data_IF_268650359367
#
_entry.id   IF_268650359367
#
_cell.length_a   1.000
_cell.length_b   1.000
_cell.length_c   1.000
_cell.angle_alpha   90.00
_cell.angle_beta   90.00
_cell.angle_gamma   90.00
#
_symmetry.space_group_name_H-M   'P 1'
#
loop_
_entity.id
_entity.type
_entity.pdbx_description
1 polymer ?
#
# COMPACT_ATOMS: atom_id res chain seq x y z
N UNK A 1 39.59 8.59 10.05
CA UNK A 1 37.76 8.71 10.33
C UNK A 1 36.89 7.92 8.80
N UNK A 2 36.66 6.43 9.13
CA UNK A 2 36.17 6.09 8.46
C UNK A 2 34.88 5.76 7.89
N UNK A 3 34.45 6.20 6.62
CA UNK A 3 33.62 6.95 6.01
C UNK A 3 32.54 5.51 5.72
N UNK A 4 31.66 5.07 6.89
CA UNK A 4 30.99 3.85 6.79
C UNK A 4 29.76 4.07 6.45
N UNK A 5 29.60 4.27 4.77
CA UNK A 5 27.89 4.39 4.66
C UNK A 5 27.70 2.68 4.39
N UNK A 6 27.28 1.63 5.25
CA UNK A 6 27.00 0.75 5.13
C UNK A 6 25.59 0.38 5.13
N UNK A 7 25.51 0.52 3.63
CA UNK A 7 24.02 0.34 3.18
C UNK A 7 23.89 -1.26 3.50
N UNK A 8 22.21 -1.31 3.27
CA UNK A 8 22.15 -2.52 3.53
C UNK A 8 20.79 -2.39 1.85
N UNK A 9 21.24 -3.98 1.90
CA UNK A 9 20.62 -4.66 0.30
C UNK A 9 19.89 -5.42 0.95
N UNK A 10 18.13 -5.99 1.35
CA UNK A 10 17.66 -6.78 0.91
C UNK A 10 16.20 -6.85 0.70
N UNK A 11 15.67 -5.53 1.20
CA UNK A 11 14.03 -5.80 0.63
C UNK A 11 13.41 -4.74 -0.55
N UNK A 12 12.90 -5.48 -1.34
CA UNK A 12 12.28 -5.28 -2.01
C UNK A 12 10.53 -4.84 -1.74
N UNK A 13 10.05 -3.87 -1.45
CA UNK A 13 8.95 -3.56 -0.99
C UNK A 13 8.07 -3.35 -1.77
N UNK A 14 8.08 -2.91 -3.18
CA UNK A 14 7.06 -2.43 -3.79
C UNK A 14 6.94 -3.55 -4.47
N UNK A 15 6.71 -4.70 -4.61
CA UNK A 15 6.18 -5.61 -5.56
C UNK A 15 4.21 -5.40 -5.11
N UNK A 16 4.03 -5.70 -5.94
CA UNK A 16 2.07 -6.10 -5.87
C UNK A 16 1.34 -6.05 -6.87
N UNK A 17 0.38 -6.19 -6.85
CA UNK A 17 -0.31 -6.20 -8.18
C UNK A 17 -2.10 -5.47 -8.19
N UNK A 18 -2.75 -5.53 -9.51
CA UNK A 18 -3.69 -5.27 -9.30
C UNK A 18 -4.68 -5.72 -10.10
N UNK A 19 -5.60 -6.62 -9.89
CA UNK A 19 -6.05 -7.39 -10.72
C UNK A 19 -8.09 -6.97 -10.51
N UNK A 20 -8.31 -7.36 -11.82
CA UNK A 20 -9.98 -6.84 -12.06
C UNK A 20 -10.66 -8.47 -12.24
N UNK A 21 -11.45 -8.81 -11.56
CA UNK A 21 -12.66 -9.76 -11.86
C UNK A 21 -13.95 -9.23 -12.05
N UNK A 22 -14.29 -9.77 -13.13
CA UNK A 22 -15.90 -9.85 -13.58
C UNK A 22 -16.26 -10.98 -13.94
N UNK A 23 -16.97 -11.46 -13.12
CA UNK A 23 -17.91 -13.00 -13.11
C UNK A 23 -16.94 -13.68 -12.94
N UNK A 24 -16.78 -14.85 -13.61
CA UNK A 24 -15.32 -15.85 -13.63
C UNK A 24 -13.64 -15.42 -14.47
N UNK A 25 -14.08 -14.07 -14.48
CA UNK A 25 -12.72 -13.56 -15.63
C UNK A 25 -12.10 -12.90 -14.56
N UNK A 26 -10.77 -13.09 -14.36
CA UNK A 26 -10.06 -12.03 -13.88
C UNK A 26 -8.80 -11.73 -14.95
N UNK A 27 -8.45 -10.71 -14.84
CA UNK A 27 -7.06 -10.12 -15.73
C UNK A 27 -6.34 -8.89 -15.13
N UNK A 28 -5.14 -9.35 -14.85
CA UNK A 28 -4.23 -8.55 -14.13
C UNK A 28 -4.34 -7.06 -14.83
N UNK A 29 -4.67 -5.62 -14.06
CA UNK A 29 -4.40 -4.88 -14.63
C UNK A 29 -3.06 -4.26 -14.70
N UNK A 30 -2.58 -4.50 -12.99
CA UNK A 30 -1.18 -3.83 -13.27
C UNK A 30 -0.43 -4.98 -12.70
N UNK A 31 1.04 -5.05 -12.66
CA UNK A 31 1.77 -5.96 -11.84
C UNK A 31 3.45 -4.83 -11.62
N UNK A 32 3.43 -4.67 -10.35
CA UNK A 32 4.60 -3.83 -9.84
C UNK A 32 6.03 -4.68 -9.27
N UNK A 33 6.93 -4.22 -9.72
CA UNK A 33 8.29 -5.11 -9.15
C UNK A 33 9.02 -3.46 -9.39
N UNK A 34 8.59 -3.15 -8.33
CA UNK A 34 9.85 -1.75 -8.27
C UNK A 34 11.00 -2.19 -7.60
N UNK A 35 12.29 -2.18 -7.88
CA UNK A 35 13.16 -2.12 -7.33
C UNK A 35 13.88 -0.70 -6.71
N UNK A 36 13.80 -0.95 -5.49
CA UNK A 36 14.17 0.72 -4.67
C UNK A 36 15.62 0.88 -5.66
N UNK A 37 16.00 2.05 -5.83
CA UNK A 37 17.02 2.40 -6.49
C UNK A 37 18.16 3.02 -5.61
N UNK A 38 18.09 3.34 -4.72
CA UNK A 38 18.96 3.59 -3.87
C UNK A 38 19.29 2.85 -2.56
N UNK A 39 20.12 2.41 -1.65
CA UNK A 39 19.87 1.61 -0.84
C UNK A 39 19.98 2.66 0.35
N UNK A 40 19.01 2.19 1.54
CA UNK A 40 18.44 2.56 2.27
C UNK A 40 19.78 2.98 3.28
N UNK A 41 20.77 4.00 3.92
CA UNK A 41 21.63 4.01 4.82
C UNK A 41 21.12 3.33 6.39
N UNK A 42 22.19 2.61 7.03
CA UNK A 42 21.83 1.88 8.01
C UNK A 42 21.20 2.69 9.30
N UNK A 43 21.84 4.10 9.11
CA UNK A 43 21.03 5.33 10.24
C UNK A 43 19.73 5.26 10.42
N UNK A 44 19.52 4.91 8.71
CA UNK A 44 17.97 5.38 8.73
C UNK A 44 17.21 4.11 9.16
N UNK A 45 17.48 3.18 9.24
CA UNK A 45 16.98 1.65 9.69
C UNK A 45 16.70 1.80 11.29
N UNK A 46 17.57 2.86 11.99
CA UNK A 46 17.89 2.07 13.24
C UNK A 46 16.16 2.49 13.96
N UNK A 47 16.19 1.26 14.90
CA UNK A 47 15.31 0.66 16.10
C UNK A 47 14.51 2.34 16.65
N UNK A 48 15.17 3.63 16.76
CA UNK A 48 14.20 4.72 17.53
C UNK A 48 13.59 5.45 16.50
N UNK A 49 13.63 5.35 14.85
CA UNK A 49 13.21 5.69 13.97
C UNK A 49 11.86 5.40 13.72
N UNK A 50 11.22 3.79 14.12
CA UNK A 50 9.83 3.10 14.17
C UNK A 50 9.66 3.00 16.14
N UNK A 51 9.62 3.97 16.46
CA UNK A 51 9.17 4.23 17.85
C UNK A 51 7.52 4.38 18.01
N UNK A 52 7.50 5.58 16.74
CA UNK A 52 6.06 6.34 16.59
C UNK A 52 4.87 5.27 15.44
N UNK A 53 5.62 4.26 14.87
CA UNK A 53 4.44 3.48 13.96
C UNK A 53 3.52 2.40 14.23
N UNK A 54 3.15 2.85 16.22
CA UNK A 54 2.18 1.83 16.77
C UNK A 54 2.39 0.46 16.86
N UNK A 55 3.42 -0.55 16.67
CA UNK A 55 3.84 -1.47 16.98
C UNK A 55 4.21 -1.95 18.39
N UNK A 56 3.13 -3.18 18.81
CA UNK A 56 3.01 -3.62 19.82
C UNK A 56 4.70 -4.26 20.55
N UNK A 57 5.21 -4.73 21.66
CA UNK A 57 6.36 -5.07 21.54
C UNK A 57 6.53 -6.18 21.41
N UNK A 58 5.94 -7.35 21.08
CA UNK A 58 5.73 -8.35 20.57
C UNK A 58 5.74 -8.09 18.74
N UNK A 59 5.19 -7.24 18.10
CA UNK A 59 5.69 -7.46 17.03
C UNK A 59 7.45 -6.17 16.80
N UNK A 60 7.77 -5.85 17.98
CA UNK A 60 9.24 -5.08 18.28
C UNK A 60 9.77 -6.11 17.96
N UNK A 61 9.96 -7.23 18.62
CA UNK A 61 10.45 -8.27 18.35
C UNK A 61 11.03 -8.88 17.16
N UNK A 62 10.07 -8.69 16.43
CA UNK A 62 10.01 -9.67 14.83
C UNK A 62 10.98 -8.32 13.94
N UNK A 63 10.97 -7.10 14.45
CA UNK A 63 11.72 -6.01 13.56
C UNK A 63 13.48 -6.76 13.35
N UNK A 64 13.23 -7.13 11.85
CA UNK A 64 14.57 -7.48 10.95
C UNK A 64 14.73 -6.45 10.56
N UNK A 65 16.30 -6.00 10.23
CA UNK A 65 16.70 -5.27 8.82
C UNK A 65 16.02 -5.29 7.80
N UNK A 66 15.61 -6.49 7.56
CA UNK A 66 15.22 -6.20 6.39
C UNK A 66 13.54 -5.48 6.30
N UNK A 67 12.82 -6.18 7.46
CA UNK A 67 11.45 -5.68 7.81
C UNK A 67 11.84 -3.71 7.81
N UNK A 68 12.91 -3.83 8.80
CA UNK A 68 12.79 -1.91 8.95
C UNK A 68 12.93 -1.12 7.54
N UNK A 69 13.75 -1.90 6.44
CA UNK A 69 14.22 -1.25 5.26
C UNK A 69 12.36 -1.04 4.83
N UNK A 70 11.73 -2.01 4.79
CA UNK A 70 10.17 -2.47 3.66
C UNK A 70 10.00 -0.93 4.20
N UNK A 71 9.42 -1.22 5.71
CA UNK A 71 8.14 -0.18 6.62
C UNK A 71 9.13 1.31 6.03
N UNK A 72 10.28 1.37 6.20
CA UNK A 72 11.13 3.17 5.75
C UNK A 72 10.72 3.40 4.01
N UNK A 73 10.50 2.35 3.29
CA UNK A 73 10.53 2.45 2.09
C UNK A 73 8.78 2.73 2.34
N UNK A 74 8.18 2.33 2.96
CA UNK A 74 6.64 2.68 2.54
C UNK A 74 6.40 3.61 3.27
N UNK A 75 7.08 4.16 4.29
CA UNK A 75 7.02 5.38 4.75
C UNK A 75 7.68 6.91 4.07
N UNK A 76 8.50 6.63 3.28
CA UNK A 76 9.39 7.56 2.47
C UNK A 76 8.88 7.28 1.16
N UNK A 77 7.59 6.98 0.47
CA UNK A 77 7.13 6.82 -0.76
C UNK A 77 7.23 7.96 -1.25
N UNK A 78 7.61 8.58 -2.38
CA UNK A 78 7.24 9.72 -3.46
C UNK A 78 5.65 9.86 -3.38
N UNK A 79 5.18 11.16 -2.84
CA UNK A 79 3.43 11.26 -2.58
C UNK A 79 2.81 11.66 -3.74
N UNK A 80 3.91 12.04 -4.81
CA UNK A 80 3.91 12.75 -5.99
C UNK A 80 3.67 11.16 -7.52
N UNK A 81 4.91 10.54 -7.04
CA UNK A 81 4.97 9.10 -7.83
C UNK A 81 3.53 8.33 -7.45
N UNK A 82 3.40 8.42 -5.93
CA UNK A 82 2.09 7.38 -5.70
C UNK A 82 0.47 8.13 -6.53
N UNK A 83 0.78 9.63 -6.39
CA UNK A 83 -0.47 10.29 -7.32
C UNK A 83 -0.38 9.85 -8.38
N UNK A 84 0.93 9.83 -9.45
CA UNK A 84 0.40 9.43 -10.88
C UNK A 84 0.30 8.02 -10.94
N UNK A 85 0.43 7.41 -10.34
CA UNK A 85 0.15 5.78 -10.35
C UNK A 85 -1.39 5.51 -10.06
N UNK A 86 -1.63 6.73 -9.08
CA UNK A 86 -3.37 6.63 -8.58
C UNK A 86 -4.21 7.13 -9.37
N UNK A 87 -3.68 8.30 -10.70
CA UNK A 87 -4.18 9.00 -11.82
C UNK A 87 -4.30 8.11 -12.85
N UNK A 88 -3.07 7.10 -13.16
CA UNK A 88 -3.17 5.83 -14.16
C UNK A 88 -4.13 5.04 -13.94
N UNK A 89 -4.70 4.66 -13.13
CA UNK A 89 -5.51 3.66 -12.61
C UNK A 89 -6.64 4.37 -12.97
N UNK A 90 -7.05 5.67 -11.56
CA UNK A 90 -8.46 5.73 -12.17
C UNK A 90 -8.52 6.04 -13.55
N UNK A 91 -7.60 6.83 -14.67
CA UNK A 91 -7.98 6.42 -16.20
C UNK A 91 -8.14 5.12 -16.92
N UNK A 92 -7.59 4.15 -16.25
CA UNK A 92 -7.86 2.70 -16.82
C UNK A 92 -8.95 2.52 -16.22
N UNK A 93 -9.60 2.45 -14.96
CA UNK A 93 -11.00 2.07 -14.31
C UNK A 93 -12.14 3.01 -15.12
N UNK A 94 -12.60 4.10 -15.59
CA UNK A 94 -13.17 4.93 -16.58
C UNK A 94 -13.40 4.39 -17.33
N UNK A 95 -12.44 3.49 -18.17
CA UNK A 95 -12.73 2.86 -19.25
C UNK A 95 -13.20 1.75 -19.32
N UNK A 96 -13.14 0.92 -18.39
CA UNK A 96 -13.41 -0.62 -18.10
C UNK A 96 -14.60 -0.66 -17.82
N UNK A 97 -15.34 -0.33 -16.50
CA UNK A 97 -16.34 -0.65 -15.40
C UNK A 97 -17.64 -0.53 -15.65
N UNK A 98 -18.13 -1.11 -16.67
CA UNK A 98 -19.81 -0.68 -17.43
C UNK A 98 -20.64 -2.02 -16.73
N UNK A 99 -19.72 -2.91 -16.30
CA UNK A 99 -20.13 -4.13 -15.52
C UNK A 99 -19.56 -4.18 -13.99
N UNK A 100 -20.67 -5.32 -13.32
CA UNK A 100 -19.98 -5.23 -11.87
C UNK A 100 -18.84 -5.80 -11.66
N UNK A 101 -18.06 -5.56 -10.75
CA UNK A 101 -16.55 -5.93 -11.26
C UNK A 101 -15.70 -5.63 -9.31
N UNK A 102 -14.86 -6.52 -9.47
CA UNK A 102 -13.59 -6.81 -8.11
C UNK A 102 -12.84 -6.28 -8.25
N UNK A 103 -12.24 -4.96 -8.07
CA UNK A 103 -10.67 -4.90 -8.03
C UNK A 103 -10.01 -5.54 -6.91
N UNK A 104 -9.09 -6.82 -6.87
CA UNK A 104 -8.10 -6.78 -6.01
C UNK A 104 -6.98 -6.07 -5.87
N UNK A 105 -6.18 -5.65 -4.49
CA UNK A 105 -4.90 -5.04 -4.64
C UNK A 105 -4.12 -5.83 -3.52
N UNK A 106 -2.75 -5.80 -3.63
CA UNK A 106 -2.09 -6.30 -2.98
C UNK A 106 -0.53 -5.39 -2.96
N UNK A 107 0.09 -5.54 -1.84
CA UNK A 107 1.16 -4.55 -1.44
C UNK A 107 1.07 -3.71 -2.42
N UNK A 108 2.42 -2.90 -2.72
CA UNK A 108 2.22 -1.64 -3.50
C UNK A 108 1.45 -1.21 -4.34
N UNK A 109 0.56 -2.53 -5.13
CA UNK A 109 -0.79 -2.27 -5.86
C UNK A 109 -2.21 -1.85 -4.90
N UNK A 110 -2.10 -2.06 -3.72
CA UNK A 110 -2.88 -1.66 -3.03
C UNK A 110 -2.99 -0.08 -2.31
N UNK A 111 -1.31 0.28 -2.18
CA UNK A 111 -1.55 1.71 -2.41
C UNK A 111 -1.63 2.68 -3.18
N UNK A 112 -1.76 2.20 -4.38
CA UNK A 112 -1.91 2.69 -5.45
C UNK A 112 -3.61 2.92 -5.58
N UNK A 113 -4.11 2.05 -5.50
CA UNK A 113 -5.80 1.93 -4.99
C UNK A 113 -6.14 2.77 -3.99
N UNK A 114 -5.72 2.75 -3.17
CA UNK A 114 -5.98 3.95 -1.73
C UNK A 114 -5.36 5.01 -2.55
N UNK A 115 -4.35 5.55 -3.02
CA UNK A 115 -4.44 7.26 -3.54
C UNK A 115 -5.54 7.34 -4.56
N UNK A 116 -6.01 6.33 -5.85
CA UNK A 116 -6.66 6.70 -6.39
C UNK A 116 -8.21 6.98 -5.68
N UNK A 117 -8.48 6.02 -5.05
CA UNK A 117 -9.79 5.97 -4.02
C UNK A 117 -10.00 7.35 -3.17
N UNK A 118 -8.95 7.79 -3.03
CA UNK A 118 -8.69 9.19 -2.10
C UNK A 118 -8.37 10.69 -2.53
N UNK A 119 -7.92 10.48 -4.11
CA UNK A 119 -7.54 11.30 -4.94
C UNK A 119 -8.64 12.37 -4.85
N UNK A 120 -10.21 12.06 -5.22
CA UNK A 120 -11.36 12.53 -5.79
C UNK A 120 -11.68 12.35 -7.05
N UNK A 121 -10.79 11.92 -7.60
CA UNK A 121 -10.99 11.72 -9.09
C UNK A 121 -11.57 10.63 -9.59
N UNK A 122 -11.98 9.37 -8.45
CA UNK A 122 -12.26 8.37 -8.88
C UNK A 122 -13.85 8.48 -9.58
N UNK A 123 -14.37 7.74 -10.31
CA UNK A 123 -15.66 8.04 -10.95
C UNK A 123 -16.70 7.23 -9.79
N UNK A 124 -18.22 8.06 -9.65
CA UNK A 124 -19.00 7.70 -8.39
C UNK A 124 -20.06 6.44 -9.35
N UNK A 125 -19.15 5.13 -9.11
CA UNK A 125 -19.99 3.55 -9.36
C UNK A 125 -20.11 2.44 -8.91
N UNK A 126 -21.44 2.40 -8.02
CA UNK A 126 -21.88 1.41 -7.41
C UNK A 126 -21.65 0.03 -8.15
N UNK A 127 -21.36 -0.12 -8.94
CA UNK A 127 -21.08 -1.24 -9.48
C UNK A 127 -19.66 -1.98 -8.80
N UNK A 128 -18.77 -1.35 -8.38
CA UNK A 128 -16.92 -1.66 -8.05
C UNK A 128 -16.99 -1.91 -6.54
N UNK A 129 -16.65 -2.85 -6.52
CA UNK A 129 -15.80 -3.34 -5.10
C UNK A 129 -14.53 -3.37 -4.60
N UNK A 130 -13.51 -3.13 -3.91
CA UNK A 130 -12.26 -2.75 -3.87
C UNK A 130 -12.26 -3.78 -2.65
N UNK A 131 -11.02 -4.61 -3.38
CA UNK A 131 -10.39 -5.54 -2.05
C UNK A 131 -9.02 -5.15 -2.00
N UNK A 132 -8.59 -4.46 -0.99
CA UNK A 132 -6.80 -4.48 -0.35
C UNK A 132 -6.26 -5.35 0.59
N UNK A 133 -5.42 -6.37 0.10
CA UNK A 133 -5.05 -7.15 1.04
C UNK A 133 -3.41 -7.52 1.32
N UNK A 134 -2.77 -7.66 1.88
CA UNK A 134 -1.40 -8.17 2.47
C UNK A 134 -0.23 -7.06 1.56
N UNK A 135 -0.78 -5.99 2.73
CA UNK A 135 -0.29 -4.41 2.31
C UNK A 135 0.02 -3.13 3.70
N UNK A 136 1.16 -3.12 4.15
CA UNK A 136 0.98 -2.02 5.45
C UNK A 136 0.15 -1.49 5.29
N UNK A 137 -1.19 -0.99 5.24
CA UNK A 137 -1.75 -0.02 5.10
C UNK A 137 -1.91 0.83 6.21
N UNK A 138 -1.70 0.89 7.30
CA UNK A 138 -1.30 1.81 8.65
C UNK A 138 -0.32 2.82 8.46
N UNK A 139 0.51 2.42 7.73
CA UNK A 139 1.75 3.69 7.07
C UNK A 139 0.79 4.16 6.07
N UNK A 140 -0.15 4.23 4.98
CA UNK A 140 -0.74 4.95 4.02
C UNK A 140 -0.34 6.72 4.66
N UNK A 141 0.17 7.16 3.90
CA UNK A 141 0.27 8.99 3.75
C UNK A 141 -0.86 9.19 3.75
N UNK A 142 -1.31 10.22 4.99
CA UNK A 142 -2.52 10.12 5.81
C UNK A 142 -2.60 11.50 4.61
N UNK A 143 -1.47 12.65 3.85
CA UNK A 143 -1.76 13.50 2.95
C UNK A 143 -2.63 13.61 1.50
N UNK A 144 -2.60 12.10 1.61
CA UNK A 144 -2.96 11.25 -0.09
C UNK A 144 -4.52 11.21 0.67
N UNK A 145 -4.76 11.71 1.42
CA UNK A 145 -6.61 11.29 1.91
C UNK A 145 -7.00 12.66 1.87
N UNK A 146 -7.53 13.19 0.71
CA UNK A 146 -8.63 14.19 0.43
C UNK A 146 -9.83 14.34 0.19
N UNK A 147 -10.47 13.76 -0.81
CA UNK A 147 -12.26 13.51 -0.35
C UNK A 147 -12.22 12.27 -0.88
N UNK A 148 -12.36 10.86 -0.37
CA UNK A 148 -13.39 9.93 -1.00
C UNK A 148 -15.18 10.08 -1.45
N UNK A 149 -15.06 9.54 -3.21
CA UNK A 149 -16.75 9.84 -3.27
C UNK A 149 -17.25 9.06 -3.05
N UNK A 150 -18.28 9.02 -3.50
CA UNK A 150 -19.15 7.89 -2.67
C UNK A 150 -19.40 6.72 -3.84
N UNK A 151 -19.82 6.13 -3.70
CA UNK A 151 -20.64 4.84 -4.43
C UNK A 151 -19.93 3.31 -4.84
N UNK A 152 -18.54 3.26 -3.65
CA UNK A 152 -18.10 2.17 -3.99
C UNK A 152 -17.46 1.86 -2.91
N UNK A 153 -17.78 0.18 -2.38
CA UNK A 153 -17.21 -0.68 -1.66
C UNK A 153 -16.05 -0.56 -1.18
N UNK A 154 -15.32 -0.72 -0.16
CA UNK A 154 -13.87 -0.94 -0.23
C UNK A 154 -14.20 -1.98 0.81
N UNK A 155 -13.11 -3.35 0.66
CA UNK A 155 -12.70 -4.26 1.71
C UNK A 155 -11.59 -4.16 2.48
N UNK A 156 -11.29 -4.01 3.10
CA UNK A 156 -9.92 -4.37 3.68
C UNK A 156 -9.22 -5.68 3.86
N UNK A 157 -8.63 -6.84 3.96
CA UNK A 157 -8.41 -8.08 4.28
C UNK A 157 -7.16 -7.95 5.53
N UNK A 158 -7.96 -7.93 6.49
CA UNK A 158 -6.47 -7.60 7.73
C UNK A 158 -6.38 -8.88 7.69
N UNK A 159 -4.91 -9.45 8.12
CA UNK A 159 -3.80 -10.36 8.39
C UNK A 159 -3.12 -10.22 7.22
N UNK A 160 -1.95 -9.90 7.38
CA UNK A 160 -1.08 -9.64 6.80
C UNK A 160 -0.13 -11.29 6.00
N UNK A 161 0.08 -11.31 5.28
CA UNK A 161 0.64 -12.63 4.82
C UNK A 161 2.32 -12.14 4.78
N UNK A 162 3.37 -13.49 3.87
CA UNK A 162 5.00 -13.73 3.98
C UNK A 162 5.29 -12.31 5.20
N UNK A 163 6.16 -11.20 5.04
CA UNK A 163 6.77 -10.30 6.02
C UNK A 163 6.18 -9.71 6.88
N UNK A 164 4.54 -9.72 6.35
CA UNK A 164 3.39 -9.19 6.96
C UNK A 164 2.33 -9.68 8.44
N UNK A 165 3.12 -11.38 7.92
CA UNK A 165 2.43 -12.19 9.14
C UNK A 165 2.53 -11.80 10.31
N UNK A 166 3.59 -11.35 11.10
CA UNK A 166 3.79 -10.76 12.73
C UNK A 166 3.14 -9.77 12.84
N UNK A 167 3.21 -8.51 11.90
CA UNK A 167 2.24 -7.15 11.79
C UNK A 167 0.91 -7.04 11.77
N UNK A 168 0.31 -7.65 12.90
CA UNK A 168 -1.04 -7.30 12.65
C UNK A 168 -1.60 -5.91 12.84
N UNK A 169 -0.95 -4.51 13.71
CA UNK A 169 -0.43 -2.83 13.68
C UNK A 169 -0.54 -2.59 12.24
N UNK A 170 0.51 -3.32 11.54
CA UNK A 170 0.82 -2.64 10.00
C UNK A 170 -0.51 -2.78 9.09
N UNK A 171 -0.79 -3.96 9.32
CA UNK A 171 -1.97 -4.79 8.25
C UNK A 171 -3.81 -4.00 8.82
N UNK A 172 -3.79 -4.07 10.19
CA UNK A 172 -4.94 -2.93 10.37
C UNK A 172 -5.08 -1.53 9.51
N UNK A 173 -6.22 -1.44 9.23
CA UNK A 173 -7.21 -0.30 8.33
C UNK A 173 -7.07 0.68 9.36
N UNK A 174 -6.64 1.71 9.49
CA UNK A 174 -6.94 3.17 10.29
C UNK A 174 -8.32 3.59 9.77
N UNK A 175 -8.78 4.49 10.69
CA UNK A 175 -10.14 4.89 10.74
C UNK A 175 -10.97 5.52 9.76
N UNK A 176 -9.68 6.37 9.02
CA UNK A 176 -10.41 6.90 7.94
C UNK A 176 -10.35 5.99 7.06
N UNK A 177 -9.65 5.08 6.58
CA UNK A 177 -9.94 3.97 5.43
C UNK A 177 -11.10 2.74 5.74
N UNK A 178 -12.01 3.42 7.32
CA UNK A 178 -13.04 2.62 7.76
C UNK A 178 -14.20 3.61 7.36
N UNK A 179 -13.71 4.80 7.25
CA UNK A 179 -15.14 5.49 7.59
C UNK A 179 -15.12 5.86 5.88
N UNK A 180 -16.13 4.82 5.03
CA UNK A 180 -16.70 5.03 4.46
C UNK A 180 -18.19 4.60 4.36
N UNK A 181 -18.73 5.14 5.00
CA UNK A 181 -20.68 5.13 4.96
C UNK A 181 -21.52 6.28 4.31
#
# INVERSE_FOLDING_TARGET
MTDIKKTLKQANPFKGKIQIKVGNQTRTLFAYDLTPKDDVEFQKTLMCHYQNIGLSSTEKQHLSSCDRERIYYFLKLAEEQLEEYGQSFCDRVHRSADKKCTIKADGFGAYIVLAALHSGDMPERSNICFEVENSPISLFPKKLVKKRKPGFELKVIEGGKDWLEPYTSLTTAPRFLKTAA
#
